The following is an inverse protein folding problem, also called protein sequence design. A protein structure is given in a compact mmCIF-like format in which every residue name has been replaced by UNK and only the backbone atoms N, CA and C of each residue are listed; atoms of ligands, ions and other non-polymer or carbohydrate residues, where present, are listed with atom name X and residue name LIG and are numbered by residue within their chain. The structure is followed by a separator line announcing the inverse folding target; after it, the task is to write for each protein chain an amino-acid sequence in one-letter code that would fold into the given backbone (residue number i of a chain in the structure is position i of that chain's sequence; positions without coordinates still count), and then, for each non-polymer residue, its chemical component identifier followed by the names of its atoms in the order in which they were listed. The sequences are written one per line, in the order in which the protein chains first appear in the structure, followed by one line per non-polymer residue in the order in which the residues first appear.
data_IF_876384984444
#
_entry.id   IF_876384984444
#
_cell.length_a   1.000
_cell.length_b   1.000
_cell.length_c   1.000
_cell.angle_alpha   90.00
_cell.angle_beta   90.00
_cell.angle_gamma   90.00
#
_symmetry.space_group_name_H-M   'P 1'
#
loop_
_entity.id
_entity.type
_entity.pdbx_description
1 polymer ?
#
# COMPACT_ATOMS: atom_id res chain seq x y z
N UNK A 1 8.77 -12.10 -17.85
CA UNK A 1 7.84 -11.74 -16.83
C UNK A 1 8.33 -10.45 -16.69
N UNK A 2 7.43 -9.41 -16.33
CA UNK A 2 7.21 -7.66 -15.75
C UNK A 2 8.20 -7.93 -14.38
N UNK A 3 8.69 -6.88 -14.38
CA UNK A 3 9.36 -6.74 -13.06
C UNK A 3 8.72 -6.55 -12.15
N UNK A 4 7.65 -5.94 -12.45
CA UNK A 4 6.52 -5.80 -11.36
C UNK A 4 5.77 -7.05 -11.04
N UNK A 5 5.59 -7.94 -11.77
CA UNK A 5 5.11 -9.09 -11.71
C UNK A 5 5.96 -10.02 -11.05
N UNK A 6 7.26 -10.03 -11.21
CA UNK A 6 8.31 -10.90 -10.62
C UNK A 6 8.22 -10.60 -8.85
N UNK A 7 8.47 -9.31 -8.41
CA UNK A 7 8.16 -8.24 -7.11
C UNK A 7 7.10 -8.87 -6.36
N UNK A 8 5.65 -8.41 -7.43
CA UNK A 8 4.47 -9.16 -6.43
C UNK A 8 4.63 -10.87 -6.14
N UNK A 9 5.10 -11.32 -7.14
CA UNK A 9 5.07 -13.24 -6.60
C UNK A 9 6.02 -13.56 -6.01
N UNK A 10 7.39 -12.24 -5.32
CA UNK A 10 8.19 -12.37 -4.54
C UNK A 10 8.13 -12.36 -3.19
N UNK A 11 7.31 -11.23 -3.17
CA UNK A 11 6.28 -10.33 -2.04
C UNK A 11 5.40 -11.37 -1.02
N UNK A 12 4.44 -12.11 -2.09
CA UNK A 12 3.53 -13.08 -1.93
C UNK A 12 4.17 -14.27 -1.18
N UNK A 13 5.27 -15.06 -1.67
CA UNK A 13 5.95 -15.65 -1.04
C UNK A 13 6.93 -15.49 0.48
N UNK A 14 7.37 -14.29 0.66
CA UNK A 14 7.82 -13.85 1.90
C UNK A 14 6.76 -14.25 3.17
N UNK A 15 8.24 -14.86 3.50
CA UNK A 15 7.88 -15.46 4.72
C UNK A 15 8.34 -14.45 6.16
N UNK A 16 9.05 -13.03 5.77
CA UNK A 16 9.30 -12.24 6.82
C UNK A 16 8.20 -11.04 6.90
N UNK A 17 8.49 -10.00 7.51
CA UNK A 17 7.45 -8.89 6.92
C UNK A 17 8.21 -7.79 6.62
N UNK A 18 7.21 -7.35 5.38
CA UNK A 18 7.86 -6.12 5.15
C UNK A 18 6.68 -4.73 5.23
N UNK A 19 7.59 -3.17 4.91
CA UNK A 19 6.50 -2.70 5.11
C UNK A 19 6.95 -1.87 3.41
N UNK A 20 5.87 -1.59 2.83
CA UNK A 20 6.14 -0.89 1.70
C UNK A 20 5.26 0.80 1.33
N UNK A 21 6.04 1.72 0.82
CA UNK A 21 5.49 3.11 0.50
C UNK A 21 5.58 2.95 -1.17
N UNK A 22 4.27 3.22 -1.61
CA UNK A 22 4.09 3.01 -3.14
C UNK A 22 3.00 3.75 -3.89
N UNK A 23 3.16 4.71 -4.73
CA UNK A 23 2.49 5.71 -5.29
C UNK A 23 1.68 4.35 -6.66
N UNK A 24 2.03 3.61 -6.49
CA UNK A 24 1.07 2.39 -7.23
C UNK A 24 0.22 1.68 -6.90
N UNK A 25 -0.80 1.27 -6.93
CA UNK A 25 -1.68 0.22 -7.06
C UNK A 25 -1.32 -1.17 -6.80
N UNK A 26 -0.74 -1.42 -8.12
CA UNK A 26 -0.59 -2.97 -8.40
C UNK A 26 0.23 -3.76 -7.70
N UNK A 27 1.47 -3.58 -7.25
CA UNK A 27 1.79 -3.87 -6.11
C UNK A 27 1.43 -4.23 -4.52
N UNK A 28 0.81 -2.67 -4.62
CA UNK A 28 -0.03 -2.95 -2.97
C UNK A 28 -1.32 -3.74 -3.13
N UNK A 29 -1.46 -3.76 -3.77
CA UNK A 29 -2.83 -4.78 -4.23
C UNK A 29 -2.69 -6.09 -4.18
N UNK A 30 -1.90 -6.78 -5.30
CA UNK A 30 -0.93 -7.82 -5.04
C UNK A 30 -0.42 -8.51 -4.24
N UNK A 31 -0.20 -7.61 -3.05
CA UNK A 31 1.00 -8.22 -2.11
C UNK A 31 1.11 -7.56 -0.66
N UNK A 32 0.33 -7.03 -0.42
CA UNK A 32 -0.52 -6.18 1.38
C UNK A 32 -1.37 -6.63 1.56
N UNK A 33 -1.62 -6.57 2.80
CA UNK A 33 -2.88 -7.69 3.17
C UNK A 33 -3.16 -5.86 4.05
N UNK A 34 -2.76 -5.48 4.86
CA UNK A 34 -2.99 -4.78 5.56
C UNK A 34 -2.66 -2.63 5.14
N UNK A 35 -3.30 -1.99 4.72
CA UNK A 35 -2.94 -0.42 4.16
C UNK A 35 -2.88 0.43 5.47
N UNK A 36 -2.26 1.64 5.87
CA UNK A 36 -1.59 2.00 6.36
C UNK A 36 -1.65 3.83 5.69
N UNK A 37 -2.06 4.63 6.56
CA UNK A 37 -2.30 5.88 6.11
C UNK A 37 -1.62 6.96 6.87
N UNK A 38 -0.41 7.83 6.57
CA UNK A 38 -0.12 8.78 7.21
C UNK A 38 -1.23 10.40 7.12
N UNK A 39 -1.47 10.78 7.66
CA UNK A 39 -2.12 12.08 7.62
C UNK A 39 -1.75 12.69 9.00
N UNK A 40 -1.34 14.21 8.83
CA UNK A 40 -1.30 15.40 9.72
C UNK A 40 0.23 14.69 10.86
N UNK A 41 1.13 13.95 10.04
CA UNK A 41 2.36 13.39 10.23
C UNK A 41 1.66 11.98 11.46
N UNK A 42 0.46 11.48 11.80
CA UNK A 42 0.10 10.07 12.29
C UNK A 42 0.24 9.40 11.59
N UNK A 43 0.63 8.07 11.90
CA UNK A 43 -0.05 6.40 10.83
C UNK A 43 -1.35 5.90 11.73
N UNK A 44 -2.05 5.97 11.02
CA UNK A 44 -3.39 5.26 11.42
C UNK A 44 -3.76 4.38 10.10
N UNK A 45 -4.11 2.88 10.88
CA UNK A 45 -4.72 1.67 10.17
C UNK A 45 -6.03 2.36 9.06
N UNK A 46 -6.01 1.65 7.73
CA UNK A 46 -7.20 2.16 7.02
C UNK A 46 -7.90 1.24 6.66
N UNK A 47 -8.80 1.04 7.03
CA UNK A 47 -10.31 0.19 6.34
C UNK A 47 -10.94 0.39 5.34
N UNK A 48 -9.97 0.09 4.12
CA UNK A 48 -10.49 0.18 2.91
C UNK A 48 -8.89 -0.35 1.43
N UNK A 49 -9.59 -0.39 0.30
CA UNK A 49 -8.40 -0.83 -0.72
C UNK A 49 -8.07 0.68 -0.97
N UNK A 50 -6.96 0.50 -1.66
CA UNK A 50 -6.07 1.92 -2.30
C UNK A 50 -6.72 2.71 -3.12
N UNK A 51 -8.39 2.40 -3.71
CA UNK A 51 -8.62 2.97 -4.74
C UNK A 51 -10.18 4.04 -3.72
N UNK A 52 -10.38 3.56 -2.81
CA UNK A 52 -11.02 4.17 -1.49
C UNK A 52 -10.25 5.18 -1.07
N UNK A 53 -9.34 4.96 -1.06
CA UNK A 53 -7.81 5.99 -0.27
C UNK A 53 -8.13 7.43 -1.02
N UNK A 54 -7.81 6.87 -2.80
CA UNK A 54 -7.84 7.58 -4.01
C UNK A 54 -8.84 8.74 -3.73
N UNK A 55 -10.13 7.93 -3.90
CA UNK A 55 -11.44 9.22 -3.29
C UNK A 55 -11.17 9.77 -2.32
N UNK A 56 -10.57 9.94 -1.21
CA UNK A 56 -10.54 10.54 -0.22
C UNK A 56 -9.84 11.62 0.00
N UNK A 57 -8.33 11.01 -1.45
CA UNK A 57 -7.42 12.07 -1.25
C UNK A 57 -7.51 13.49 -2.47
N UNK A 58 -9.41 13.85 -2.95
CA UNK A 58 -9.72 14.48 -3.15
C UNK A 58 -10.13 15.69 -2.30
N UNK A 59 -9.61 15.56 -0.78
CA UNK A 59 -9.96 16.80 -0.18
C UNK A 59 -8.50 17.51 0.21
N UNK A 60 -7.40 16.63 0.52
CA UNK A 60 -5.96 16.64 1.45
C UNK A 60 -4.47 16.16 0.84
N UNK A 61 -3.95 16.83 0.73
CA UNK A 61 -2.75 16.97 -0.18
C UNK A 61 -1.35 15.95 0.15
N UNK A 62 -1.87 15.94 1.56
CA UNK A 62 -0.64 14.86 2.38
C UNK A 62 -0.90 13.60 2.66
N UNK A 63 -1.01 12.85 2.23
CA UNK A 63 -1.87 11.30 2.70
C UNK A 63 -0.77 10.75 1.37
N UNK A 64 0.07 9.57 2.67
CA UNK A 64 0.80 8.66 2.19
C UNK A 64 0.17 6.97 2.45
N UNK A 65 0.20 6.35 1.34
CA UNK A 65 0.01 4.96 1.78
C UNK A 65 0.75 3.61 2.07
N UNK A 66 0.77 3.18 2.80
CA UNK A 66 2.14 2.06 3.21
C UNK A 66 1.39 0.49 3.23
N UNK A 67 1.59 -0.49 2.81
CA UNK A 67 1.00 -1.26 3.10
C UNK A 67 2.01 -2.43 4.61
N UNK A 68 1.52 -3.30 4.82
CA UNK A 68 2.01 -4.19 6.13
C UNK A 68 1.74 -5.39 5.79
N UNK A 69 2.67 -6.55 5.49
CA UNK A 69 2.22 -7.82 5.77
C UNK A 69 2.99 -8.57 7.21
#
# INVERSE_FOLDING_TARGET
MDAVEALIQGLVLFQGRCLMVSHNEHPISGSMDELWVVSQGKLAPFHGNFQDHKKILQSSLNQIVCGCR
#
